data_IF_043090702657
#
_entry.id   IF_043090702657
#
_cell.length_a   1.000
_cell.length_b   1.000
_cell.length_c   1.000
_cell.angle_alpha   90.00
_cell.angle_beta   90.00
_cell.angle_gamma   90.00
#
_symmetry.space_group_name_H-M   'P 1'
#
loop_
_entity.id
_entity.type
_entity.pdbx_description
1 polymer ?
#
# COMPACT_ATOMS: atom_id res chain seq x y z
N UNK A 1 -40.57 5.77 1.68
CA UNK A 1 -40.65 6.44 2.81
C UNK A 1 -38.70 6.46 2.64
N UNK A 2 -38.15 7.68 2.15
CA UNK A 2 -36.82 7.76 2.10
C UNK A 2 -36.24 7.90 3.53
N UNK A 3 -35.33 6.85 4.09
CA UNK A 3 -34.56 7.05 5.05
C UNK A 3 -33.40 8.25 5.16
N UNK A 4 -33.47 9.42 5.73
CA UNK A 4 -32.59 10.76 5.90
C UNK A 4 -31.29 9.48 6.56
N UNK A 5 -30.31 9.96 5.65
CA UNK A 5 -29.23 9.57 6.48
C UNK A 5 -29.02 10.68 6.85
N UNK A 6 -28.89 10.56 8.47
CA UNK A 6 -28.24 11.49 8.90
C UNK A 6 -26.85 11.70 8.95
N UNK A 7 -26.54 12.67 8.27
CA UNK A 7 -24.71 13.34 8.15
C UNK A 7 -24.53 12.98 9.35
N UNK A 8 -23.47 12.27 9.83
CA UNK A 8 -22.86 12.18 10.91
C UNK A 8 -21.95 13.47 11.43
N UNK A 9 -22.13 14.25 12.01
CA UNK A 9 -20.94 15.71 11.97
C UNK A 9 -20.13 15.12 12.50
N UNK A 10 -18.70 15.74 12.71
CA UNK A 10 -17.34 15.78 12.96
C UNK A 10 -17.67 15.59 14.94
N UNK A 11 -18.50 16.32 15.86
CA UNK A 11 -18.61 16.13 16.79
C UNK A 11 -18.69 15.20 17.51
N UNK A 12 -20.25 14.40 16.36
CA UNK A 12 -20.76 13.13 17.21
C UNK A 12 -19.17 12.20 17.01
N UNK A 13 -18.76 12.40 15.81
CA UNK A 13 -17.41 11.25 15.71
C UNK A 13 -16.13 11.42 16.62
N UNK A 14 -16.36 12.79 17.35
CA UNK A 14 -15.48 13.00 18.32
C UNK A 14 -15.65 12.54 19.58
N UNK A 15 -17.19 12.57 19.96
CA UNK A 15 -17.68 11.89 21.12
C UNK A 15 -17.67 10.56 21.07
N UNK A 16 -18.61 9.62 19.80
CA UNK A 16 -17.60 7.94 19.90
C UNK A 16 -16.66 8.12 20.42
N UNK A 17 -15.41 8.66 18.89
CA UNK A 17 -14.25 7.92 19.75
C UNK A 17 -13.85 8.27 21.20
N UNK A 18 -14.34 9.46 21.65
CA UNK A 18 -14.24 9.15 23.34
C UNK A 18 -14.63 8.40 24.12
N UNK A 19 -16.18 8.05 23.89
CA UNK A 19 -16.58 6.47 24.29
C UNK A 19 -15.58 5.27 23.96
N UNK A 20 -15.11 5.01 23.28
CA UNK A 20 -14.43 3.87 22.80
C UNK A 20 -13.21 4.10 22.90
N UNK A 21 -12.87 4.64 23.73
CA UNK A 21 -11.61 5.25 24.55
C UNK A 21 -12.02 5.53 26.21
N UNK A 22 -13.00 4.79 26.49
CA UNK A 22 -13.53 5.18 27.96
C UNK A 22 -12.55 4.22 28.77
N UNK A 23 -12.22 2.85 28.33
CA UNK A 23 -11.46 1.58 28.33
C UNK A 23 -9.95 1.80 28.44
N UNK A 24 -9.52 2.70 27.47
CA UNK A 24 -8.69 2.80 26.96
C UNK A 24 -7.37 3.19 28.48
N UNK A 25 -6.02 2.81 28.15
CA UNK A 25 -5.25 3.07 29.05
C UNK A 25 -4.99 4.92 29.03
N UNK A 26 -4.63 5.03 30.16
CA UNK A 26 -4.64 6.55 30.47
C UNK A 26 -3.63 7.39 29.69
N UNK A 27 -2.53 6.65 28.94
CA UNK A 27 -1.76 7.43 27.74
C UNK A 27 -2.29 7.44 26.78
N UNK A 28 -3.64 6.54 26.13
CA UNK A 28 -4.72 6.71 25.32
C UNK A 28 -5.03 7.52 25.71
N UNK A 29 -5.96 8.19 26.23
CA UNK A 29 -6.78 9.14 26.42
C UNK A 29 -6.55 10.21 26.78
N UNK A 30 -4.99 10.70 27.68
CA UNK A 30 -4.44 11.57 27.14
C UNK A 30 -4.01 12.04 25.89
N UNK A 31 -3.60 11.32 25.26
CA UNK A 31 -3.08 11.28 23.70
C UNK A 31 -4.04 11.57 22.86
N UNK A 32 -5.53 10.98 23.11
CA UNK A 32 -6.67 11.42 22.40
C UNK A 32 -6.77 13.04 22.64
N UNK A 33 -6.91 13.29 23.57
CA UNK A 33 -7.54 14.61 23.81
C UNK A 33 -6.40 15.47 23.47
N UNK A 34 -4.88 15.27 23.39
CA UNK A 34 -4.15 16.13 22.99
C UNK A 34 -4.35 16.67 21.17
N UNK A 35 -4.84 15.34 20.71
CA UNK A 35 -4.74 15.46 19.04
C UNK A 35 -6.00 16.01 18.81
N UNK A 36 -7.08 15.70 19.35
CA UNK A 36 -8.34 16.36 19.54
C UNK A 36 -8.54 17.84 19.45
N UNK A 37 -7.74 18.24 20.48
CA UNK A 37 -7.45 20.03 20.70
C UNK A 37 -6.24 20.10 19.42
N UNK A 38 -5.83 19.56 18.95
CA UNK A 38 -4.58 20.42 17.85
C UNK A 38 -5.79 20.66 16.39
N UNK A 39 -6.52 19.51 15.90
CA UNK A 39 -7.43 19.22 15.80
C UNK A 39 -8.29 20.62 15.48
N UNK A 40 -8.77 21.59 16.34
CA UNK A 40 -9.36 22.13 16.67
C UNK A 40 -8.77 23.35 16.25
N UNK A 41 -7.94 23.43 16.29
CA UNK A 41 -6.67 24.73 15.92
C UNK A 41 -6.33 24.98 14.33
N UNK A 42 -6.22 24.13 14.06
CA UNK A 42 -5.77 23.77 12.50
C UNK A 42 -6.95 23.78 11.71
N UNK A 43 -7.99 24.82 11.83
CA UNK A 43 -8.89 24.98 10.90
C UNK A 43 -8.32 25.04 9.47
N UNK A 44 -7.02 25.65 8.97
CA UNK A 44 -6.39 26.16 8.32
C UNK A 44 -5.86 25.11 6.95
N UNK A 45 -5.80 24.18 7.65
CA UNK A 45 -5.51 22.60 7.10
C UNK A 45 -6.23 22.27 5.65
N UNK A 46 -5.65 22.22 4.88
CA UNK A 46 -6.39 21.87 3.55
C UNK A 46 -6.62 20.24 3.74
N UNK A 47 -8.22 20.25 3.73
CA UNK A 47 -8.12 18.75 4.06
C UNK A 47 -7.48 17.31 3.18
N UNK A 48 -7.24 16.45 3.71
CA UNK A 48 -6.12 15.07 3.01
C UNK A 48 -7.43 15.33 1.59
N UNK A 49 -6.45 14.53 0.81
CA UNK A 49 -7.14 14.07 -0.54
C UNK A 49 -7.82 13.18 -0.30
N UNK A 50 -9.62 12.84 -0.56
CA UNK A 50 -10.54 11.77 -0.20
C UNK A 50 -9.41 10.28 -0.58
N UNK A 51 -9.69 9.51 0.03
CA UNK A 51 -9.33 7.89 -0.49
C UNK A 51 -10.48 7.26 -1.62
N UNK A 52 -9.97 6.85 -2.52
CA UNK A 52 -11.25 6.65 -4.33
C UNK A 52 -10.72 5.37 -3.92
N UNK A 53 -11.60 4.46 -4.66
CA UNK A 53 -11.28 3.33 -5.31
C UNK A 53 -10.14 2.81 -6.09
N UNK A 54 -8.92 1.97 -5.69
CA UNK A 54 -8.10 1.57 -6.76
C UNK A 54 -8.63 0.69 -7.99
N UNK A 55 -10.08 0.63 -8.13
CA UNK A 55 -10.35 -0.55 -8.85
C UNK A 55 -11.38 -1.75 -8.96
N UNK A 56 -10.81 -2.83 -8.95
CA UNK A 56 -11.46 -4.05 -8.74
C UNK A 56 -11.29 -4.01 -7.58
N UNK A 57 -10.40 -3.48 -6.92
CA UNK A 57 -9.93 -3.89 -5.19
C UNK A 57 -9.20 -2.91 -4.49
N UNK A 58 -8.81 -2.66 -3.54
CA UNK A 58 -7.93 -1.81 -2.95
C UNK A 58 -8.60 -0.25 -3.11
N UNK A 59 -7.51 0.44 -2.23
CA UNK A 59 -7.46 1.96 -1.66
C UNK A 59 -6.69 3.13 -2.51
N UNK A 60 -7.15 3.84 -3.12
CA UNK A 60 -6.42 4.88 -3.99
C UNK A 60 -6.20 5.99 -3.09
N UNK A 61 -4.53 7.00 -2.97
CA UNK A 61 -4.72 8.57 -2.67
C UNK A 61 -4.03 8.96 -3.72
N UNK A 62 -4.61 9.82 -4.56
CA UNK A 62 -4.19 10.17 -5.99
C UNK A 62 -3.62 9.83 -6.45
N UNK A 63 -2.33 9.58 -7.17
CA UNK A 63 -1.77 8.32 -8.11
C UNK A 63 -1.80 7.24 -7.88
N UNK A 64 -1.38 7.12 -6.25
CA UNK A 64 -0.95 5.94 -5.42
C UNK A 64 -2.11 5.01 -4.86
N UNK A 65 -1.92 3.63 -5.38
CA UNK A 65 -3.02 3.06 -5.13
C UNK A 65 -1.97 1.90 -4.10
N UNK A 66 -2.72 1.29 -2.82
CA UNK A 66 -2.71 0.32 -2.07
C UNK A 66 -3.17 -1.06 -2.90
N UNK A 67 -2.37 -2.18 -2.37
CA UNK A 67 -2.53 -4.21 -2.32
C UNK A 67 -1.93 -4.67 -1.24
N UNK A 68 -2.73 -5.15 -0.36
CA UNK A 68 -2.35 -5.90 0.69
C UNK A 68 -3.22 -7.33 0.57
N UNK A 69 -2.44 -8.41 0.58
CA UNK A 69 -3.17 -9.57 0.99
C UNK A 69 -2.27 -10.21 1.73
N UNK A 70 -3.59 -11.46 2.46
CA UNK A 70 -3.24 -12.10 3.38
C UNK A 70 -3.44 -13.74 2.18
N UNK A 71 -2.40 -14.37 2.44
CA UNK A 71 -2.92 -15.79 1.59
C UNK A 71 -2.27 -17.00 3.01
N UNK A 72 -2.50 -18.11 2.71
CA UNK A 72 -2.18 -19.26 3.39
C UNK A 72 -0.88 -19.87 2.63
N UNK A 73 0.30 -20.42 3.35
CA UNK A 73 1.55 -20.76 2.42
C UNK A 73 0.68 -22.37 1.85
N UNK A 74 1.22 -22.76 0.80
CA UNK A 74 1.49 -23.98 0.26
C UNK A 74 1.97 -24.78 1.19
N UNK A 75 2.20 -26.38 1.44
CA UNK A 75 3.13 -26.98 2.22
C UNK A 75 4.45 -26.70 1.80
N UNK A 76 5.52 -26.58 2.12
CA UNK A 76 6.78 -25.89 2.08
C UNK A 76 6.64 -24.67 1.57
N UNK A 77 5.94 -24.04 1.12
CA UNK A 77 5.58 -22.87 0.41
C UNK A 77 6.85 -21.87 1.24
N UNK A 78 6.63 -21.62 2.46
CA UNK A 78 7.21 -20.45 3.35
C UNK A 78 8.95 -20.60 2.76
N UNK A 79 9.46 -22.17 3.17
CA UNK A 79 10.79 -22.49 3.07
C UNK A 79 11.55 -22.00 1.43
N UNK A 80 10.59 -22.35 0.73
CA UNK A 80 10.86 -22.05 -0.98
C UNK A 80 11.16 -20.65 -0.94
N UNK A 81 10.15 -19.50 -0.39
CA UNK A 81 9.89 -18.81 -0.84
C UNK A 81 11.03 -17.76 -0.12
N UNK A 82 11.23 -18.27 1.08
CA UNK A 82 12.35 -17.29 2.27
C UNK A 82 13.60 -17.52 1.09
N UNK A 83 13.95 -19.00 0.71
CA UNK A 83 15.33 -19.24 0.02
C UNK A 83 15.06 -18.33 -1.10
N UNK A 84 14.18 -18.18 -1.51
CA UNK A 84 14.10 -17.59 -3.22
C UNK A 84 14.93 -16.06 -2.71
N UNK A 85 13.75 -15.31 -1.83
CA UNK A 85 14.37 -14.49 -1.52
C UNK A 85 15.61 -14.00 -0.97
N UNK A 86 16.19 -14.84 0.09
CA UNK A 86 17.79 -14.86 0.19
C UNK A 86 18.42 -14.51 -1.14
N UNK A 87 18.77 -15.12 -2.17
CA UNK A 87 19.38 -14.88 -3.41
C UNK A 87 19.27 -13.54 -3.46
N UNK A 88 18.62 -12.64 -3.43
CA UNK A 88 18.31 -11.49 -3.57
C UNK A 88 18.95 -10.98 -2.34
N UNK A 89 19.62 -11.18 -1.63
CA UNK A 89 19.58 -10.48 -0.10
C UNK A 89 18.38 -9.71 0.22
N UNK A 90 17.46 -10.47 0.31
CA UNK A 90 15.77 -9.49 0.56
C UNK A 90 15.72 -8.06 -0.35
N UNK A 91 16.50 -7.89 -1.67
CA UNK A 91 15.89 -6.93 -2.28
C UNK A 91 15.60 -7.30 -3.59
N UNK A 92 14.16 -7.16 -4.06
CA UNK A 92 13.60 -7.42 -4.86
C UNK A 92 13.78 -6.37 -6.02
N UNK A 93 14.66 -5.76 -5.98
CA UNK A 93 15.07 -4.46 -7.42
C UNK A 93 14.79 -4.96 -8.92
N UNK A 94 14.11 -6.14 -9.19
CA UNK A 94 13.69 -6.58 -10.53
C UNK A 94 12.16 -6.24 -10.48
N UNK A 95 11.85 -5.03 -9.56
CA UNK A 95 10.06 -4.84 -9.73
C UNK A 95 10.54 -3.35 -10.42
N UNK A 96 11.88 -3.15 -10.19
CA UNK A 96 12.10 -1.76 -11.10
C UNK A 96 11.69 -1.73 -12.64
N UNK A 97 11.89 -3.20 -13.06
CA UNK A 97 11.48 -3.62 -14.46
C UNK A 97 9.91 -2.83 -14.63
N UNK A 98 9.15 -3.40 -13.90
CA UNK A 98 7.80 -2.43 -13.81
C UNK A 98 7.32 -1.35 -13.93
N UNK A 99 8.09 -0.74 -13.14
CA UNK A 99 8.01 0.87 -13.29
C UNK A 99 6.96 1.66 -12.24
N UNK A 100 6.40 1.15 -11.98
CA UNK A 100 5.06 1.61 -11.02
C UNK A 100 4.69 1.38 -9.52
N UNK A 101 5.87 0.38 -9.03
CA UNK A 101 6.15 0.17 -8.00
C UNK A 101 6.91 1.34 -6.86
N UNK A 102 5.96 1.31 -5.65
CA UNK A 102 6.64 2.22 -5.07
C UNK A 102 7.29 1.57 -3.60
N UNK A 103 6.88 0.49 -2.94
CA UNK A 103 6.79 0.11 -2.28
C UNK A 103 6.46 -1.70 -2.62
N UNK A 104 7.31 -2.69 -2.14
CA UNK A 104 6.75 -4.16 -1.70
C UNK A 104 7.29 -4.69 -0.42
N UNK A 105 6.28 -5.27 0.04
CA UNK A 105 7.06 -6.02 1.14
C UNK A 105 6.47 -7.29 1.03
N UNK A 106 7.18 -8.76 1.76
CA UNK A 106 6.59 -10.04 2.01
C UNK A 106 6.85 -9.98 3.47
N UNK A 107 5.78 -10.34 4.41
CA UNK A 107 5.54 -10.75 5.80
C UNK A 107 5.36 -12.12 6.21
N UNK A 108 6.37 -12.83 6.62
CA UNK A 108 6.06 -14.49 7.14
C UNK A 108 5.20 -14.24 8.66
N UNK A 109 4.14 -14.83 8.54
CA UNK A 109 2.81 -14.59 9.98
C UNK A 109 2.77 -16.11 10.30
N UNK A 110 2.38 -16.18 11.37
CA UNK A 110 1.90 -17.42 12.49
C UNK A 110 2.64 -18.35 12.12
N UNK A 111 3.85 -18.30 12.49
CA UNK A 111 4.99 -19.23 12.64
C UNK A 111 5.05 -20.12 11.27
N UNK A 112 4.94 -18.82 10.06
CA UNK A 112 5.40 -19.71 8.63
C UNK A 112 3.80 -20.27 8.44
N UNK A 113 2.82 -20.03 8.53
CA UNK A 113 1.33 -20.31 8.10
C UNK A 113 1.04 -19.43 6.63
N UNK A 114 1.04 -18.27 7.30
CA UNK A 114 0.22 -17.40 6.39
C UNK A 114 1.20 -16.58 6.01
N UNK A 115 1.31 -16.24 5.16
CA UNK A 115 1.92 -14.39 4.42
C UNK A 115 0.90 -13.45 4.14
N UNK A 116 1.65 -12.04 4.90
CA UNK A 116 0.99 -10.69 4.31
C UNK A 116 2.28 -10.44 3.12
N UNK A 117 1.32 -10.18 1.78
CA UNK A 117 2.25 -9.40 0.87
C UNK A 117 1.46 -8.08 1.00
N UNK A 118 2.69 -6.85 0.91
CA UNK A 118 1.71 -5.33 0.80
C UNK A 118 2.67 -4.61 -0.23
N UNK A 119 1.91 -4.02 -1.03
CA UNK A 119 2.48 -3.15 -2.40
C UNK A 119 1.65 -1.70 -2.39
N UNK A 120 2.56 -0.62 -2.68
CA UNK A 120 1.92 0.55 -2.92
C UNK A 120 2.60 0.97 -4.56
N UNK A 121 1.80 1.43 -5.31
CA UNK A 121 2.11 1.04 -6.96
C UNK A 121 0.99 2.25 -7.29
N UNK A 122 2.03 2.89 -8.59
CA UNK A 122 0.51 3.88 -9.66
C UNK A 122 -0.74 3.26 -10.00
N UNK A 123 -1.89 4.14 -9.67
CA UNK A 123 -3.24 3.81 -10.79
C UNK A 123 -3.72 2.57 -10.81
N UNK A 124 -4.04 1.88 -11.72
CA UNK A 124 -5.50 1.16 -11.20
C UNK A 124 -5.42 -0.16 -10.88
N UNK A 125 -5.80 -0.88 -10.47
CA UNK A 125 -5.46 -2.33 -9.84
C UNK A 125 -5.35 -3.27 -11.31
N UNK A 126 -6.07 -3.09 -11.81
CA UNK A 126 -6.43 -4.14 -13.12
C UNK A 126 -5.10 -4.01 -13.87
N UNK A 127 -4.65 -2.62 -14.28
CA UNK A 127 -3.46 -2.58 -14.90
C UNK A 127 -2.48 -2.69 -14.25
N UNK A 128 -2.31 -2.88 -12.68
CA UNK A 128 -1.24 -3.15 -11.65
C UNK A 128 -0.87 -4.30 -12.01
N UNK A 129 -1.63 -5.22 -12.18
CA UNK A 129 -1.34 -6.68 -11.83
C UNK A 129 -1.67 -7.21 -14.15
N UNK A 130 -1.89 -6.59 -14.83
CA UNK A 130 -1.86 -6.69 -16.06
C UNK A 130 -0.34 -6.33 -16.61
N UNK A 131 0.71 -5.20 -16.07
CA UNK A 131 1.79 -5.22 -15.71
C UNK A 131 2.88 -6.43 -15.58
N UNK A 132 2.69 -6.50 -14.29
CA UNK A 132 3.21 -8.18 -13.79
C UNK A 132 3.10 -9.38 -14.78
N UNK A 133 2.19 -9.70 -15.04
CA UNK A 133 1.82 -10.65 -15.95
C UNK A 133 2.43 -10.60 -17.20
N UNK A 134 2.59 -9.22 -17.85
CA UNK A 134 3.41 -9.07 -18.95
C UNK A 134 5.12 -8.71 -18.82
N UNK A 135 5.26 -8.15 -17.87
CA UNK A 135 6.84 -7.86 -17.70
C UNK A 135 7.68 -9.13 -16.63
N UNK A 136 6.94 -9.54 -16.03
CA UNK A 136 8.38 -10.74 -14.85
C UNK A 136 7.50 -11.65 -14.51
N UNK A 137 5.97 -12.21 -15.39
CA UNK A 137 5.18 -13.44 -14.93
C UNK A 137 5.83 -14.57 -14.09
N UNK A 138 7.33 -14.97 -15.06
CA UNK A 138 7.60 -16.53 -14.07
C UNK A 138 8.50 -15.77 -12.72
N UNK A 139 8.56 -14.78 -12.87
CA UNK A 139 9.19 -13.80 -11.20
C UNK A 139 8.08 -13.88 -10.27
N UNK A 140 6.98 -13.59 -10.91
CA UNK A 140 5.66 -13.99 -9.69
C UNK A 140 4.77 -15.33 -9.35
N UNK A 141 5.10 -16.08 -10.68
CA UNK A 141 4.97 -17.68 -10.29
C UNK A 141 6.05 -18.01 -9.65
N UNK A 142 7.24 -17.68 -9.79
CA UNK A 142 7.85 -18.42 -8.23
C UNK A 142 7.90 -17.96 -7.18
N UNK A 143 7.34 -17.00 -6.74
CA UNK A 143 7.10 -15.78 -5.46
C UNK A 143 5.49 -16.70 -5.49
N UNK A 144 4.67 -16.60 -5.85
CA UNK A 144 3.58 -17.09 -5.58
C UNK A 144 2.98 -18.30 -5.85
N UNK A 145 3.83 -19.21 -6.20
CA UNK A 145 3.86 -20.80 -6.15
C UNK A 145 3.72 -21.51 -4.53
N UNK A 146 4.20 -20.66 -3.66
CA UNK A 146 4.77 -20.75 -2.46
C UNK A 146 2.94 -20.63 -1.71
N UNK A 147 1.94 -19.97 -2.30
CA UNK A 147 0.25 -20.24 -1.71
C UNK A 147 -0.11 -21.29 -2.18
N UNK A 148 -0.99 -21.49 -1.07
CA UNK A 148 -1.93 -22.30 -1.00
C UNK A 148 -2.95 -21.85 -2.78
N UNK A 149 -2.83 -22.73 -3.43
CA UNK A 149 -4.10 -22.53 -4.56
C UNK A 149 -3.93 -21.56 -5.46
N UNK A 150 -2.59 -20.98 -5.72
CA UNK A 150 -1.96 -20.25 -6.66
C UNK A 150 -2.15 -20.90 -8.06
N UNK A 151 -3.01 -20.43 -8.90
CA UNK A 151 -3.53 -20.90 -10.58
C UNK A 151 -2.42 -20.26 -11.65
N UNK A 152 -1.47 -19.64 -11.02
CA UNK A 152 -0.66 -18.51 -12.09
C UNK A 152 -1.64 -17.52 -12.85
N UNK A 153 0.11 -16.29 -12.46
CA UNK A 153 -0.39 -15.25 -13.55
C UNK A 153 -0.87 -14.95 -14.32
N UNK A 154 -0.59 -16.45 -15.66
CA UNK A 154 -1.63 -16.24 -16.92
C UNK A 154 -2.62 -16.61 -16.53
N UNK A 155 -2.80 -17.35 -16.00
CA UNK A 155 -4.32 -17.79 -15.38
C UNK A 155 -5.62 -16.84 -15.33
N UNK A 156 -6.59 -17.16 -16.59
CA UNK A 156 -7.87 -16.26 -15.95
C UNK A 156 -8.68 -16.20 -14.73
N UNK A 157 -8.51 -16.76 -13.48
CA UNK A 157 -8.49 -17.00 -12.54
C UNK A 157 -7.41 -15.99 -11.44
N UNK A 158 -6.47 -15.60 -11.86
CA UNK A 158 -5.17 -15.04 -11.14
C UNK A 158 -5.82 -13.85 -10.65
N UNK A 159 -6.47 -12.98 -10.97
CA UNK A 159 -7.19 -11.58 -10.77
C UNK A 159 -8.06 -11.73 -9.62
N UNK A 160 -9.34 -13.23 -9.81
CA UNK A 160 -9.91 -13.28 -9.15
C UNK A 160 -9.40 -14.08 -7.63
N UNK A 161 -8.61 -14.60 -7.53
CA UNK A 161 -7.27 -15.54 -6.86
C UNK A 161 -7.24 -14.34 -5.60
N UNK A 162 -5.97 -13.32 -6.33
CA UNK A 162 -5.93 -11.84 -6.06
C UNK A 162 -6.92 -10.77 -5.10
N UNK A 163 -7.74 -10.67 -5.59
CA UNK A 163 -8.61 -9.99 -5.10
C UNK A 163 -9.85 -10.80 -3.88
N UNK A 164 -9.52 -11.99 -4.46
CA UNK A 164 -10.35 -12.85 -2.84
C UNK A 164 -9.81 -13.27 -2.02
N UNK A 165 -8.82 -12.85 -1.92
CA UNK A 165 -7.23 -12.64 -0.52
C UNK A 165 -7.09 -11.39 -0.12
N UNK A 166 -7.05 -10.27 -0.67
CA UNK A 166 -7.04 -9.08 -0.40
C UNK A 166 -7.93 -8.59 0.76
N UNK A 167 -7.69 -7.73 1.39
CA UNK A 167 -7.83 -6.90 2.59
C UNK A 167 -7.52 -5.51 2.79
N UNK A 168 -8.44 -4.44 2.44
CA UNK A 168 -8.43 -3.04 2.64
C UNK A 168 -7.36 -2.64 3.71
N UNK A 169 -6.40 -1.64 3.52
CA UNK A 169 -5.91 -0.92 4.56
C UNK A 169 -6.94 0.31 5.35
N UNK A 170 -6.90 -0.07 6.76
CA UNK A 170 -8.17 0.97 7.56
C UNK A 170 -7.43 2.13 7.58
N UNK A 171 -5.95 1.92 7.67
CA UNK A 171 -5.12 3.54 7.65
C UNK A 171 -3.71 3.21 6.88
N UNK A 172 -3.83 4.57 6.25
CA UNK A 172 -2.64 4.31 4.84
C UNK A 172 -2.20 6.08 4.71
N UNK A 173 -0.56 6.03 4.86
CA UNK A 173 -0.15 7.34 4.29
C UNK A 173 0.88 7.34 3.14
N UNK A 174 0.62 8.08 2.60
CA UNK A 174 1.57 8.50 1.37
C UNK A 174 2.17 9.68 1.35
N UNK A 175 3.45 10.12 0.90
CA UNK A 175 4.31 11.30 1.30
C UNK A 175 3.72 11.96 0.04
N UNK A 176 4.04 11.80 -0.80
CA UNK A 176 3.32 12.44 -2.20
C UNK A 176 2.47 11.56 -3.17
N UNK A 177 0.92 11.72 -2.91
CA UNK A 177 0.70 11.24 -3.27
C UNK A 177 -0.05 11.94 -5.24
N UNK A 178 0.27 12.88 -5.26
CA UNK A 178 1.18 13.28 -6.36
C UNK A 178 1.26 12.70 -7.96
N UNK A 179 2.47 12.13 -7.31
CA UNK A 179 3.45 11.77 -7.96
C UNK A 179 3.56 10.27 -8.31
N UNK A 180 3.82 9.71 -9.49
CA UNK A 180 4.07 8.65 -9.96
C UNK A 180 5.87 7.95 -9.77
N UNK A 181 5.69 7.02 -9.85
CA UNK A 181 7.24 6.69 -9.44
C UNK A 181 8.22 7.14 -10.58
N UNK A 182 7.37 6.98 -12.05
CA UNK A 182 8.20 7.71 -13.41
C UNK A 182 8.38 9.50 -12.67
N UNK A 183 7.59 10.07 -12.53
CA UNK A 183 7.78 11.62 -12.15
C UNK A 183 8.88 11.84 -11.04
N UNK A 184 9.14 10.40 -9.86
CA UNK A 184 9.83 10.66 -8.81
C UNK A 184 11.14 10.48 -9.73
N UNK A 185 11.30 9.70 -10.26
CA UNK A 185 13.00 9.34 -11.35
C UNK A 185 12.79 10.44 -12.12
N UNK A 186 11.75 11.31 -12.85
CA UNK A 186 12.16 12.39 -13.59
C UNK A 186 12.99 13.83 -12.58
N UNK A 187 12.47 13.74 -11.31
CA UNK A 187 12.44 14.64 -10.54
C UNK A 187 14.26 14.67 -10.38
N UNK A 188 13.94 13.26 -9.75
CA UNK A 188 15.71 12.68 -8.96
C UNK A 188 16.93 13.19 -10.24
N UNK A 189 16.81 12.81 -11.69
CA UNK A 189 17.52 13.77 -12.93
C UNK A 189 17.77 14.63 -12.80
N UNK A 190 16.40 15.45 -12.95
CA UNK A 190 16.12 17.09 -12.76
C UNK A 190 17.13 17.52 -11.73
N UNK A 191 17.11 17.22 -10.35
CA UNK A 191 17.93 17.75 -9.36
C UNK A 191 19.36 17.61 -9.31
N UNK A 192 19.56 16.13 -9.62
CA UNK A 192 21.40 15.75 -10.21
C UNK A 192 21.82 16.60 -11.18
N UNK A 193 21.31 16.72 -11.97
CA UNK A 193 21.60 18.10 -13.15
C UNK A 193 21.81 19.17 -12.93
N UNK A 194 20.83 19.47 -11.76
CA UNK A 194 20.69 20.82 -11.74
C UNK A 194 21.93 21.08 -10.45
N UNK A 195 22.18 20.22 -9.36
CA UNK A 195 23.27 20.09 -9.06
C UNK A 195 24.42 20.39 -9.46
N UNK A 196 24.99 19.45 -10.04
CA UNK A 196 26.52 19.15 -11.57
C UNK A 196 26.89 20.76 -11.66
N UNK A 197 25.13 21.58 -12.25
CA UNK A 197 25.62 22.77 -13.24
C UNK A 197 25.72 23.66 -12.30
N UNK A 198 25.29 24.01 -10.97
CA UNK A 198 25.49 24.70 -10.00
C UNK A 198 26.67 24.44 -9.45
N UNK A 199 27.10 23.28 -9.14
CA UNK A 199 28.49 23.27 -9.00
C UNK A 199 29.82 23.64 -9.81
N UNK A 200 29.61 23.32 -11.05
CA UNK A 200 30.49 24.09 -12.23
C UNK A 200 30.12 25.28 -12.76
N UNK A 201 29.18 25.98 -12.17
CA UNK A 201 28.83 27.80 -11.88
C UNK A 201 29.66 28.00 -10.08
N UNK A 202 30.03 27.71 -9.98
CA UNK A 202 30.64 28.14 -8.20
C UNK A 202 32.13 27.70 -8.42
N UNK A 203 32.61 26.83 -9.46
CA UNK A 203 34.67 27.47 -9.36
C UNK A 203 34.90 28.59 -10.62
#
# INVERSE_FOLDING_TARGET
>A
MATEMHDVTVEDKIGQLRELFADAPEVGKKALENVLSRLSSDADQKPPPPVASAGRVGSRLGKVSELTIIVPFAPGGAARLRAFLQLFGGNLAGADDVGTVHDMRFVFLDNDTRMLFATAYDGDWDAYIDDFATKIPDFLDIIDSAWEGWPGIRSPEAKDYLASHQINAEGWYVAHPDLTVADISRLKRVGAAADEFLDKVSE
#
